data_IF_397615784373
#
_entry.id   IF_397615784373
#
_cell.length_a   1.000
_cell.length_b   1.000
_cell.length_c   1.000
_cell.angle_alpha   90.00
_cell.angle_beta   90.00
_cell.angle_gamma   90.00
#
_symmetry.space_group_name_H-M   'P 1'
#
loop_
_entity.id
_entity.type
_entity.pdbx_description
1 polymer ?
#
# COMPACT_ATOMS: atom_id res chain seq x y z
N UNK A 1 7.88 -17.27 -20.04
CA UNK A 1 9.03 -15.98 -20.38
C UNK A 1 7.74 -14.72 -19.89
N UNK A 2 8.38 -13.97 -18.71
CA UNK A 2 7.97 -12.90 -18.22
C UNK A 2 8.72 -11.72 -19.22
N UNK A 3 8.83 -11.24 -19.68
CA UNK A 3 9.76 -10.27 -20.15
C UNK A 3 9.24 -8.98 -19.45
N UNK A 4 10.54 -8.36 -18.18
CA UNK A 4 11.01 -7.81 -17.55
C UNK A 4 11.29 -6.74 -18.02
N UNK A 5 10.86 -6.04 -19.06
CA UNK A 5 10.98 -4.41 -19.29
C UNK A 5 9.87 -3.19 -19.13
N UNK A 6 9.94 -2.97 -17.88
CA UNK A 6 9.22 -1.92 -17.48
C UNK A 6 10.36 -0.53 -17.06
N UNK A 7 10.09 0.24 -18.13
CA UNK A 7 10.90 1.61 -17.68
C UNK A 7 10.35 2.16 -16.47
N UNK A 8 10.95 3.27 -16.12
CA UNK A 8 10.98 3.82 -14.80
C UNK A 8 9.60 4.77 -14.51
N UNK A 9 9.23 5.05 -16.07
CA UNK A 9 8.12 5.81 -16.39
C UNK A 9 6.75 5.33 -16.97
N UNK A 10 6.93 3.82 -16.72
CA UNK A 10 5.35 3.52 -17.76
C UNK A 10 4.65 3.74 -16.42
N UNK A 11 2.96 4.57 -16.36
CA UNK A 11 1.82 4.67 -15.49
C UNK A 11 1.82 3.61 -14.89
N UNK A 12 1.56 3.98 -13.62
CA UNK A 12 1.04 1.89 -12.82
C UNK A 12 -0.46 2.08 -13.12
N UNK A 13 -0.64 1.26 -13.70
CA UNK A 13 -2.09 0.53 -14.08
C UNK A 13 -2.60 -0.42 -12.96
N UNK A 14 -3.33 0.20 -12.25
CA UNK A 14 -4.41 -0.81 -11.10
C UNK A 14 -4.75 -2.45 -11.82
N UNK A 15 -4.55 -2.96 -10.41
CA UNK A 15 -5.13 -4.37 -11.09
C UNK A 15 -6.20 -4.28 -11.58
N UNK A 16 -6.52 -4.88 -12.40
CA UNK A 16 -8.25 -5.17 -13.04
C UNK A 16 -8.89 -4.26 -13.02
N UNK A 17 -8.41 -2.93 -13.48
CA UNK A 17 -8.77 -1.78 -13.54
C UNK A 17 -10.04 -1.64 -14.24
N UNK A 18 -10.05 -2.23 -15.46
CA UNK A 18 -11.43 -2.00 -16.54
C UNK A 18 -12.36 -3.14 -15.80
N UNK A 19 -11.80 -4.42 -15.07
CA UNK A 19 -13.14 -5.04 -14.73
C UNK A 19 -13.78 -4.83 -13.90
N UNK A 20 -13.07 -4.06 -12.74
CA UNK A 20 -13.58 -3.29 -11.28
C UNK A 20 -14.33 -2.07 -12.02
N UNK A 21 -14.48 -1.39 -12.97
CA UNK A 21 -14.96 -0.72 -13.30
C UNK A 21 -16.26 -0.72 -13.74
N UNK A 22 -16.21 -1.77 -14.86
CA UNK A 22 -17.35 -2.36 -15.07
C UNK A 22 -18.11 -3.12 -14.28
N UNK A 23 -17.83 -3.05 -13.16
CA UNK A 23 -18.35 -4.10 -12.09
C UNK A 23 -19.03 -2.94 -11.40
N UNK A 24 -18.38 -2.05 -11.21
CA UNK A 24 -18.73 -0.42 -10.59
C UNK A 24 -19.97 0.51 -11.35
N UNK A 25 -20.00 -0.11 -12.39
CA UNK A 25 -21.03 0.72 -13.50
C UNK A 25 -21.27 2.18 -13.00
N UNK A 26 -19.94 3.08 -13.29
CA UNK A 26 -20.22 4.62 -12.91
C UNK A 26 -20.91 5.45 -13.52
N UNK A 27 -21.32 4.89 -14.55
CA UNK A 27 -22.04 5.76 -15.99
C UNK A 27 -23.70 6.00 -14.95
N UNK A 28 -24.03 4.93 -14.19
CA UNK A 28 -24.82 5.32 -13.46
C UNK A 28 -25.16 6.53 -12.42
N UNK A 29 -24.09 6.92 -12.13
CA UNK A 29 -23.39 7.35 -11.41
C UNK A 29 -23.05 6.89 -9.74
N UNK A 30 -23.12 7.83 -8.71
CA UNK A 30 -23.39 6.85 -7.19
C UNK A 30 -22.08 7.22 -6.81
N UNK A 31 -21.52 7.40 -5.01
CA UNK A 31 -20.34 7.09 -4.26
C UNK A 31 -19.74 6.10 -3.88
N UNK A 32 -18.37 6.01 -4.30
CA UNK A 32 -17.64 5.26 -4.05
C UNK A 32 -16.67 5.64 -2.93
N UNK A 33 -16.30 4.09 -2.88
CA UNK A 33 -14.78 4.60 -1.36
C UNK A 33 -13.49 3.54 -2.12
N UNK A 34 -12.81 4.50 -2.29
CA UNK A 34 -11.16 3.62 -2.34
C UNK A 34 -10.33 3.90 -1.52
N UNK A 35 -10.35 2.63 -0.52
CA UNK A 35 -9.66 2.23 0.27
C UNK A 35 -8.08 2.13 0.51
N UNK A 36 -7.44 2.19 -0.91
CA UNK A 36 -6.10 2.32 -0.98
C UNK A 36 -6.01 2.89 -1.71
N UNK A 37 -5.97 3.94 -2.07
CA UNK A 37 -5.71 5.13 -2.92
C UNK A 37 -4.10 5.13 -3.50
N UNK A 38 -3.20 4.95 -3.52
CA UNK A 38 -1.81 4.61 -3.95
C UNK A 38 -1.98 5.90 -4.89
N UNK A 39 -1.23 5.13 -6.13
CA UNK A 39 -1.20 6.39 -7.21
C UNK A 39 -2.87 6.96 -7.78
N UNK A 40 -3.64 6.59 -7.36
CA UNK A 40 -5.21 6.85 -7.51
C UNK A 40 -5.80 6.82 -8.94
N UNK A 41 -5.20 5.39 -9.54
CA UNK A 41 -5.80 4.53 -10.41
C UNK A 41 -7.16 4.38 -10.30
N UNK A 42 -7.59 3.92 -9.69
CA UNK A 42 -9.18 3.67 -9.58
C UNK A 42 -10.35 4.62 -9.25
N UNK A 43 -9.86 5.93 -8.79
CA UNK A 43 -10.06 7.09 -8.20
C UNK A 43 -10.37 8.04 -9.68
N UNK A 44 -9.25 8.37 -9.90
CA UNK A 44 -9.15 9.19 -11.68
C UNK A 44 -10.00 8.43 -12.84
N UNK A 45 -10.24 6.83 -12.42
CA UNK A 45 -11.19 6.41 -13.39
C UNK A 45 -12.50 6.61 -13.60
N UNK A 46 -12.93 6.42 -12.16
CA UNK A 46 -14.23 6.75 -11.85
C UNK A 46 -14.41 8.14 -11.46
N UNK A 47 -14.08 9.10 -11.66
CA UNK A 47 -14.19 10.41 -11.20
C UNK A 47 -14.49 11.36 -12.89
N UNK A 48 -13.66 10.62 -13.99
CA UNK A 48 -13.85 10.46 -15.51
C UNK A 48 -15.45 10.16 -15.71
N UNK A 49 -16.36 10.24 -15.08
CA UNK A 49 -18.14 9.86 -14.86
C UNK A 49 -18.38 11.05 -13.91
N UNK A 50 -19.18 12.07 -15.30
CA UNK A 50 -20.10 13.18 -14.53
C UNK A 50 -20.57 13.01 -13.17
N UNK A 51 -21.21 11.50 -12.64
CA UNK A 51 -22.24 11.77 -11.90
C UNK A 51 -21.15 10.99 -10.59
N UNK A 52 -20.48 10.86 -10.35
CA UNK A 52 -19.96 9.82 -9.58
C UNK A 52 -18.98 11.09 -8.48
N UNK A 53 -19.04 10.70 -7.35
CA UNK A 53 -18.09 11.06 -5.75
C UNK A 53 -17.45 10.06 -5.50
N UNK A 54 -16.20 10.79 -5.23
CA UNK A 54 -14.89 9.99 -4.68
C UNK A 54 -14.78 9.88 -3.37
N UNK A 55 -14.81 8.90 -2.16
CA UNK A 55 -13.98 9.14 -1.06
C UNK A 55 -12.43 8.32 -0.84
N UNK A 56 -11.39 8.70 -0.75
CA UNK A 56 -10.24 8.05 -0.96
C UNK A 56 -9.63 8.21 0.20
N UNK A 57 -8.99 6.70 0.73
CA UNK A 57 -8.48 6.59 2.08
C UNK A 57 -7.39 6.55 1.74
N UNK A 58 -5.72 6.43 2.41
CA UNK A 58 -4.36 5.91 2.19
C UNK A 58 -4.20 6.19 3.53
N UNK A 59 -2.92 5.38 4.15
CA UNK A 59 -2.08 5.90 5.04
C UNK A 59 -0.73 6.27 4.52
N UNK A 60 -0.63 6.60 3.54
CA UNK A 60 0.86 6.96 3.25
C UNK A 60 0.77 7.87 2.68
N UNK A 61 1.90 8.94 2.88
CA UNK A 61 2.16 10.13 2.60
C UNK A 61 2.70 10.79 1.43
N UNK A 62 3.41 10.32 1.02
CA UNK A 62 3.26 9.84 -0.29
C UNK A 62 2.54 9.94 -1.69
N UNK A 63 1.25 9.51 -0.95
CA UNK A 63 0.32 9.80 -1.98
C UNK A 63 -0.74 11.53 -1.96
N UNK A 64 -0.02 12.46 -0.85
CA UNK A 64 -0.74 13.75 -0.63
C UNK A 64 -0.53 14.47 -1.78
N UNK A 65 0.29 14.59 -2.41
CA UNK A 65 0.23 15.19 -3.59
C UNK A 65 -0.79 14.80 -4.69
N UNK A 66 -0.39 13.64 -5.16
CA UNK A 66 -1.57 13.21 -6.33
C UNK A 66 -2.84 13.78 -5.09
N UNK A 67 -3.32 13.06 -4.22
CA UNK A 67 -4.81 13.80 -3.75
C UNK A 67 -5.26 15.19 -3.68
N UNK A 68 -4.26 16.22 -3.36
CA UNK A 68 -4.14 17.16 -3.55
C UNK A 68 -4.74 17.49 -4.98
N UNK A 69 -3.78 17.29 -6.04
CA UNK A 69 -4.33 17.68 -7.80
C UNK A 69 -5.62 17.01 -7.64
N UNK A 70 -5.67 16.05 -7.38
CA UNK A 70 -7.13 15.07 -7.40
C UNK A 70 -8.60 16.32 -7.15
N UNK A 71 -8.39 16.76 -5.71
CA UNK A 71 -8.64 17.56 -5.16
C UNK A 71 -9.21 18.86 -6.04
N UNK A 72 -8.36 19.61 -6.67
CA UNK A 72 -8.43 20.45 -7.27
C UNK A 72 -9.27 20.46 -8.83
N UNK A 73 -8.67 19.12 -8.83
CA UNK A 73 -9.68 18.91 -10.52
C UNK A 73 -10.87 18.50 -10.27
N UNK A 74 -11.39 18.03 -9.64
CA UNK A 74 -12.48 17.60 -9.03
C UNK A 74 -13.30 18.12 -7.64
N UNK A 75 -13.51 19.17 -7.77
CA UNK A 75 -13.82 20.41 -6.65
C UNK A 75 -15.49 19.20 -5.96
N UNK A 76 -15.22 19.08 -4.64
CA UNK A 76 -16.80 18.43 -4.29
C UNK A 76 -17.32 17.12 -4.74
N UNK A 77 -16.29 16.30 -5.17
CA UNK A 77 -16.35 15.14 -6.19
C UNK A 77 -15.66 14.53 -5.71
N UNK A 78 -14.25 14.67 -5.58
CA UNK A 78 -13.35 14.28 -4.97
C UNK A 78 -12.70 14.54 -3.50
N UNK A 79 -12.67 13.64 -2.47
CA UNK A 79 -11.90 13.79 -0.99
C UNK A 79 -10.94 12.75 -0.81
N UNK A 80 -9.98 13.07 -0.13
CA UNK A 80 -9.17 12.15 0.48
C UNK A 80 -8.89 11.92 1.89
N UNK A 81 -8.83 10.92 2.58
CA UNK A 81 -8.27 11.46 4.00
C UNK A 81 -7.11 10.59 4.05
N UNK A 82 -6.37 10.86 4.86
CA UNK A 82 -5.13 10.35 5.35
C UNK A 82 -5.20 9.59 6.57
N UNK A 83 -6.21 8.19 5.92
CA UNK A 83 -6.17 6.80 7.34
C UNK A 83 -6.07 5.91 7.12
N UNK A 84 -5.67 4.57 7.99
CA UNK A 84 -6.25 3.65 7.45
C UNK A 84 -7.54 2.99 7.31
N UNK A 85 -7.81 2.31 6.10
CA UNK A 85 -9.18 2.01 5.45
C UNK A 85 -9.87 1.07 6.81
N UNK A 86 -8.94 0.81 7.86
CA UNK A 86 -9.66 -0.04 9.36
C UNK A 86 -11.05 0.97 9.99
N UNK A 87 -10.29 2.25 9.32
CA UNK A 87 -10.84 3.86 10.00
C UNK A 87 -11.94 4.75 9.17
N UNK A 88 -12.40 3.44 8.25
CA UNK A 88 -13.59 3.76 7.26
C UNK A 88 -14.81 4.09 7.93
N UNK A 89 -15.01 4.22 8.87
CA UNK A 89 -16.67 4.48 9.58
C UNK A 89 -16.23 5.55 10.09
N UNK A 90 -14.94 6.38 10.01
CA UNK A 90 -14.99 7.71 10.50
C UNK A 90 -14.78 8.52 9.52
N UNK A 91 -14.90 8.25 7.89
CA UNK A 91 -15.02 8.92 7.24
C UNK A 91 -16.25 9.03 5.70
N UNK A 92 -16.97 8.03 6.24
CA UNK A 92 -18.22 7.53 5.54
C UNK A 92 -19.24 7.30 6.81
N UNK A 93 -20.37 7.67 6.62
CA UNK A 93 -21.66 7.18 7.36
C UNK A 93 -22.23 5.91 6.61
N UNK A 94 -22.67 5.08 7.14
CA UNK A 94 -23.52 3.74 6.63
C UNK A 94 -24.42 3.53 5.65
N UNK A 95 -24.37 4.93 5.00
CA UNK A 95 -25.49 4.50 4.00
C UNK A 95 -24.68 5.69 2.64
N UNK A 96 -23.55 5.64 2.65
CA UNK A 96 -23.56 6.50 1.93
C UNK A 96 -22.23 5.97 0.28
N UNK A 97 -21.97 4.53 0.37
CA UNK A 97 -21.14 4.22 -0.22
C UNK A 97 -22.07 3.62 -1.33
N UNK A 98 -22.11 3.16 -2.77
CA UNK A 98 -22.76 2.47 -3.30
C UNK A 98 -21.55 1.18 -4.03
N UNK A 99 -20.22 1.52 -3.71
CA UNK A 99 -19.10 0.63 -3.69
C UNK A 99 -17.78 1.07 -3.11
N UNK A 100 -17.41 -0.10 -2.34
CA UNK A 100 -15.84 -0.37 -1.60
C UNK A 100 -14.92 -1.16 -1.83
N UNK A 101 -13.80 -0.49 -2.58
CA UNK A 101 -13.29 -0.96 -3.49
C UNK A 101 -11.57 -0.98 -2.14
N UNK A 102 -10.64 -2.47 -2.38
CA UNK A 102 -9.30 -2.30 -1.73
C UNK A 102 -8.84 -3.89 -2.72
N UNK A 103 -7.51 -2.80 -3.08
CA UNK A 103 -6.43 -3.12 -3.75
C UNK A 103 -5.56 -3.58 -2.54
N UNK A 104 -5.94 -5.04 -1.97
CA UNK A 104 -4.43 -4.76 -1.38
C UNK A 104 -3.54 -5.24 -1.65
N UNK A 105 -2.30 -4.60 -0.80
CA UNK A 105 -0.63 -4.71 -1.43
C UNK A 105 0.02 -3.74 -1.12
N UNK A 106 1.27 -3.74 -2.00
CA UNK A 106 2.29 -2.85 -1.83
C UNK A 106 2.08 -1.72 -3.37
N UNK A 107 1.92 -0.03 -3.41
CA UNK A 107 2.12 -0.09 -4.42
C UNK A 107 3.72 -0.04 -5.53
N UNK A 108 2.89 0.33 -6.37
CA UNK A 108 4.10 0.94 -7.05
C UNK A 108 5.37 1.97 -6.77
N UNK A 109 5.12 2.85 -6.42
CA UNK A 109 5.16 4.12 -5.55
C UNK A 109 6.23 3.49 -4.30
N UNK A 110 5.87 2.65 -3.84
CA UNK A 110 6.39 1.98 -2.74
C UNK A 110 7.77 1.14 -2.87
N UNK A 111 7.46 0.21 -4.22
CA UNK A 111 8.60 -0.43 -4.51
C UNK A 111 9.36 0.44 -5.65
N UNK A 112 9.20 1.34 -6.21
CA UNK A 112 10.33 2.16 -6.74
C UNK A 112 10.76 2.94 -6.02
N UNK A 113 10.29 3.16 -4.66
CA UNK A 113 11.33 4.10 -4.07
C UNK A 113 12.27 3.00 -3.16
N UNK A 114 13.72 3.02 -3.66
CA UNK A 114 14.60 2.37 -2.46
C UNK A 114 14.81 2.92 -1.52
N UNK A 115 14.77 3.86 -1.12
CA UNK A 115 14.87 4.62 0.40
C UNK A 115 13.85 3.99 1.14
N UNK A 116 12.94 3.46 0.93
CA UNK A 116 11.51 2.99 1.72
C UNK A 116 11.69 1.28 2.23
N UNK A 117 12.93 0.98 1.15
CA UNK A 117 13.06 -0.14 1.92
C UNK A 117 12.01 -1.77 1.76
N UNK A 118 11.34 -1.61 0.67
CA UNK A 118 10.27 -2.84 0.28
C UNK A 118 10.54 -3.31 -1.05
N UNK A 119 12.06 -3.06 -1.54
CA UNK A 119 12.48 -3.84 -2.61
C UNK A 119 13.88 -4.59 -1.82
N UNK A 120 13.90 -5.96 -2.74
CA UNK A 120 15.00 -6.59 -2.45
C UNK A 120 16.20 -5.49 -3.33
N UNK A 121 16.02 -5.16 -4.02
CA UNK A 121 17.26 -4.32 -5.06
C UNK A 121 17.77 -3.03 -4.20
N UNK A 122 17.20 -2.46 -2.89
CA UNK A 122 17.24 -1.77 -1.99
C UNK A 122 18.75 -1.92 -1.37
N UNK A 123 19.66 -1.36 -0.81
CA UNK A 123 20.64 -0.82 0.15
C UNK A 123 20.53 -0.17 1.09
N UNK A 124 19.47 0.09 1.51
CA UNK A 124 18.99 1.83 2.12
C UNK A 124 18.32 0.81 3.55
N UNK A 125 18.29 1.42 4.27
CA UNK A 125 17.33 1.74 5.42
C UNK A 125 16.05 0.36 5.37
N UNK A 126 16.28 -0.37 5.95
CA UNK A 126 15.40 -1.50 6.23
C UNK A 126 14.26 -0.88 7.17
N UNK A 127 13.48 0.14 6.67
CA UNK A 127 12.13 0.41 7.50
C UNK A 127 10.92 0.06 6.78
N UNK A 128 10.99 -0.17 5.37
CA UNK A 128 9.13 -0.92 5.38
C UNK A 128 8.07 -0.49 5.95
N UNK A 129 8.46 0.92 6.40
CA UNK A 129 6.68 1.27 7.31
C UNK A 129 5.81 2.03 6.47
N UNK A 130 4.71 1.97 6.32
CA UNK A 130 3.86 2.58 5.92
C UNK A 130 3.02 3.56 6.30
N UNK A 131 3.68 4.94 6.29
CA UNK A 131 3.36 6.32 6.58
C UNK A 131 2.82 6.61 7.75
N UNK A 132 1.40 5.80 8.42
CA UNK A 132 0.93 5.40 9.75
C UNK A 132 0.90 4.19 10.40
N UNK A 133 2.83 3.64 10.33
CA UNK A 133 2.96 2.75 11.13
C UNK A 133 4.04 2.91 11.87
N UNK A 134 3.82 2.53 13.19
CA UNK A 134 4.05 2.71 14.66
C UNK A 134 5.54 2.17 14.49
N UNK A 135 5.87 0.98 13.81
CA UNK A 135 7.29 0.48 13.96
C UNK A 135 7.86 -0.07 12.43
N UNK A 136 8.88 0.01 12.28
CA UNK A 136 9.58 -0.46 10.93
C UNK A 136 10.03 -1.84 11.27
N UNK A 137 10.79 -2.70 9.86
CA UNK A 137 11.07 -3.56 9.76
C UNK A 137 12.60 -3.82 10.73
N UNK A 138 13.21 -2.56 10.84
CA UNK A 138 14.32 -2.88 11.57
C UNK A 138 14.03 -2.97 12.99
N UNK A 139 13.09 -2.37 13.80
CA UNK A 139 12.51 -2.93 14.90
C UNK A 139 12.20 -4.23 15.12
N UNK A 140 11.36 -4.54 14.00
CA UNK A 140 10.69 -6.24 14.61
C UNK A 140 11.86 -7.26 14.22
N UNK A 141 12.78 -7.12 13.41
CA UNK A 141 13.61 -7.84 13.03
C UNK A 141 15.02 -7.88 14.26
N UNK A 142 14.80 -7.03 14.86
CA UNK A 142 16.33 -6.27 16.02
C UNK A 142 15.82 -6.72 17.55
N UNK A 143 14.50 -6.58 17.55
CA UNK A 143 14.09 -6.77 19.15
C UNK A 143 12.90 -7.09 19.42
N UNK A 144 11.79 -8.09 18.46
CA UNK A 144 11.33 -9.14 18.43
C UNK A 144 11.78 -10.56 19.19
N UNK A 145 10.76 -11.29 19.78
CA UNK A 145 11.34 -12.65 20.37
C UNK A 145 11.65 -13.56 18.89
N UNK A 146 12.22 -14.30 19.26
CA UNK A 146 12.34 -15.55 18.08
C UNK A 146 11.10 -16.35 17.78
N UNK A 147 10.24 -16.43 19.08
CA UNK A 147 9.12 -17.28 18.29
C UNK A 147 7.91 -16.31 17.50
N UNK A 148 8.05 -15.04 18.08
CA UNK A 148 7.15 -13.67 17.58
C UNK A 148 7.86 -13.35 16.21
N UNK A 149 9.11 -13.42 15.60
CA UNK A 149 9.37 -13.46 14.37
C UNK A 149 9.08 -14.73 13.34
N UNK A 150 9.35 -15.76 13.76
CA UNK A 150 8.49 -17.16 13.29
C UNK A 150 7.26 -17.33 13.22
N UNK A 151 6.68 -16.74 13.88
CA UNK A 151 5.00 -16.72 13.57
C UNK A 151 4.62 -15.80 12.56
N UNK A 152 5.70 -14.47 12.34
CA UNK A 152 5.37 -13.41 11.13
C UNK A 152 5.59 -13.96 9.79
N UNK A 153 6.42 -14.41 9.78
CA UNK A 153 7.23 -14.97 8.66
C UNK A 153 6.52 -16.31 8.46
N UNK A 154 6.02 -17.24 9.08
CA UNK A 154 5.81 -18.48 8.89
C UNK A 154 3.99 -18.24 8.31
N UNK A 155 3.60 -17.48 9.05
CA UNK A 155 1.95 -16.81 9.05
C UNK A 155 1.75 -16.13 7.91
N UNK A 156 2.70 -14.74 8.14
CA UNK A 156 2.20 -13.56 7.10
C UNK A 156 2.85 -13.89 5.89
N UNK A 157 4.34 -14.46 6.07
CA UNK A 157 5.21 -14.79 4.78
C UNK A 157 4.88 -16.26 3.99
N UNK A 158 3.81 -16.62 4.54
CA UNK A 158 3.52 -18.00 4.35
C UNK A 158 5.08 -19.34 4.16
N UNK A 159 6.09 -18.89 4.82
CA UNK A 159 7.62 -19.41 4.56
C UNK A 159 7.72 -20.64 4.89
N UNK A 160 8.04 -21.64 4.55
CA UNK A 160 8.43 -23.19 5.41
C UNK A 160 9.53 -23.30 6.22
N UNK A 161 10.65 -22.29 5.54
CA UNK A 161 11.82 -22.00 6.61
C UNK A 161 11.87 -21.32 6.95
N UNK A 162 10.95 -20.90 7.70
CA UNK A 162 10.51 -19.91 9.14
C UNK A 162 11.37 -19.78 9.96
N UNK A 163 11.80 -20.84 10.57
CA UNK A 163 12.70 -21.37 11.95
C UNK A 163 13.91 -21.40 11.14
N UNK A 164 14.45 -21.43 9.76
CA UNK A 164 16.11 -21.51 9.73
C UNK A 164 16.10 -20.01 9.57
N UNK A 165 15.32 -18.89 8.37
CA UNK A 165 15.64 -17.79 8.84
C UNK A 165 16.18 -16.93 9.92
N UNK A 166 14.95 -17.32 10.97
CA UNK A 166 14.73 -16.76 12.44
C UNK A 166 15.88 -16.98 12.46
N UNK A 167 16.36 -18.11 13.14
CA UNK A 167 17.58 -18.34 13.39
C UNK A 167 18.98 -17.67 13.32
N UNK A 168 18.93 -17.93 11.67
CA UNK A 168 20.01 -16.77 11.05
C UNK A 168 19.34 -15.41 11.40
N UNK A 169 18.64 -14.74 11.29
CA UNK A 169 18.40 -13.55 11.96
C UNK A 169 18.72 -13.46 13.18
N UNK A 170 18.43 -14.44 14.45
CA UNK A 170 18.66 -13.98 15.82
C UNK A 170 20.50 -14.38 15.83
N UNK A 171 21.13 -15.08 15.29
CA UNK A 171 22.63 -15.07 14.99
C UNK A 171 23.05 -13.89 14.59
N UNK A 172 22.80 -13.50 13.62
CA UNK A 172 22.91 -11.98 13.00
C UNK A 172 23.15 -10.79 13.83
N UNK A 173 22.02 -10.74 14.37
CA UNK A 173 21.76 -9.51 15.52
C UNK A 173 22.50 -9.60 16.35
N UNK A 174 22.76 -10.64 17.31
CA UNK A 174 23.54 -10.95 17.91
C UNK A 174 25.47 -10.52 18.33
N UNK A 175 25.76 -10.47 16.82
CA UNK A 175 26.80 -9.95 16.55
C UNK A 175 26.97 -8.29 16.04
N UNK A 176 25.70 -8.18 15.13
CA UNK A 176 25.55 -6.77 14.90
C UNK A 176 24.55 -6.30 14.18
N UNK A 177 23.67 -4.96 14.75
CA UNK A 177 22.61 -4.77 13.70
C UNK A 177 22.17 -5.01 13.03
N UNK A 178 21.18 -5.38 12.42
CA UNK A 178 20.76 -5.18 10.79
C UNK A 178 19.97 -3.89 11.14
N UNK A 179 20.57 -3.13 9.92
CA UNK A 179 19.44 -1.93 9.88
C UNK A 179 19.21 -1.50 7.90
N UNK A 180 20.29 -2.61 7.42
CA UNK A 180 19.80 -2.26 5.75
C UNK A 180 18.97 -3.94 5.35
N UNK A 181 18.74 -3.34 3.98
CA UNK A 181 18.01 -4.57 2.95
C UNK A 181 18.92 -5.45 2.93
N UNK A 182 19.86 -5.35 2.60
CA UNK A 182 20.70 -6.12 1.69
C UNK A 182 21.49 -7.30 2.92
N UNK A 183 20.97 -6.76 4.19
CA UNK A 183 21.85 -7.32 5.52
C UNK A 183 21.16 -8.34 5.84
N UNK A 184 19.30 -8.39 5.12
CA UNK A 184 18.62 -9.17 5.88
C UNK A 184 18.37 -10.13 4.78
#
# INVERSE_FOLDING_TARGET
MINPTSSPDSPHFPVMLDEVIKICSPDKGGVYIDCTFGGGGYSKKLLKFPKTKVIALDRDEFVLNISKELEKSYPNRFFFHRKKFSELNSVANHQTADFIIFDLGLSSIQLNNLERGFSFNSKEKLDMSMGLAATSAEEVINNFSEQSLKSIIKILGEEKDASRIVKNIIKTRLMRKITKVDQL
#
